data_IF_154312036362
#
_entry.id   IF_154312036362
#
_cell.length_a   1.000
_cell.length_b   1.000
_cell.length_c   1.000
_cell.angle_alpha   90.00
_cell.angle_beta   90.00
_cell.angle_gamma   90.00
#
_symmetry.space_group_name_H-M   'P 1'
#
loop_
_entity.id
_entity.type
_entity.pdbx_description
1 polymer ?
#
# COMPACT_ATOMS: atom_id res chain seq x y z
N UNK A 1 -12.98 -25.71 -46.04
CA UNK A 1 -11.89 -24.70 -46.31
C UNK A 1 -12.48 -23.82 -44.97
N UNK A 2 -12.28 -24.35 -43.41
CA UNK A 2 -13.35 -23.66 -41.98
C UNK A 2 -12.76 -23.98 -41.02
N UNK A 3 -11.62 -24.48 -40.93
CA UNK A 3 -10.85 -25.20 -39.47
C UNK A 3 -9.88 -23.88 -39.22
N UNK A 4 -9.58 -22.89 -40.59
CA UNK A 4 -8.31 -21.74 -39.73
C UNK A 4 -9.14 -21.12 -38.98
N UNK A 5 -10.13 -20.38 -38.90
CA UNK A 5 -11.12 -19.16 -38.55
C UNK A 5 -11.51 -19.35 -37.00
N UNK A 6 -11.96 -20.48 -36.72
CA UNK A 6 -11.96 -20.64 -35.40
C UNK A 6 -10.96 -20.49 -34.01
N UNK A 7 -9.96 -21.33 -34.70
CA UNK A 7 -8.45 -20.88 -33.08
C UNK A 7 -8.04 -19.90 -33.54
N UNK A 8 -7.75 -18.72 -34.21
CA UNK A 8 -7.64 -17.23 -34.46
C UNK A 8 -8.43 -16.64 -33.24
N UNK A 9 -9.67 -16.38 -33.11
CA UNK A 9 -10.90 -15.81 -32.68
C UNK A 9 -10.48 -16.41 -31.17
N UNK A 10 -10.07 -18.01 -30.84
CA UNK A 10 -9.95 -18.08 -29.19
C UNK A 10 -8.84 -17.62 -29.07
N UNK A 11 -7.59 -17.40 -29.54
CA UNK A 11 -6.54 -16.44 -29.26
C UNK A 11 -6.73 -15.30 -29.03
N UNK A 12 -7.49 -14.35 -29.98
CA UNK A 12 -7.48 -13.10 -30.07
C UNK A 12 -8.89 -13.20 -28.15
N UNK A 13 -9.42 -13.55 -28.00
CA UNK A 13 -9.98 -13.65 -26.57
C UNK A 13 -9.61 -14.10 -24.95
N UNK A 14 -8.68 -14.86 -25.29
CA UNK A 14 -7.59 -15.02 -24.44
C UNK A 14 -6.64 -13.98 -23.87
N UNK A 15 -6.15 -13.38 -25.30
CA UNK A 15 -5.43 -12.10 -25.05
C UNK A 15 -5.99 -10.90 -24.78
N UNK A 16 -7.21 -10.39 -25.47
CA UNK A 16 -8.13 -9.79 -24.48
C UNK A 16 -8.65 -9.81 -23.09
N UNK A 17 -8.59 -11.44 -22.49
CA UNK A 17 -8.89 -11.65 -20.92
C UNK A 17 -7.94 -10.59 -20.57
N UNK A 18 -6.51 -11.65 -21.10
CA UNK A 18 -5.40 -11.16 -20.13
C UNK A 18 -4.91 -10.21 -20.52
N UNK A 19 -5.45 -8.94 -21.23
CA UNK A 19 -5.20 -7.50 -21.38
C UNK A 19 -5.88 -6.69 -20.04
N UNK A 20 -7.21 -7.38 -20.02
CA UNK A 20 -8.09 -6.49 -18.96
C UNK A 20 -8.40 -6.82 -17.43
N UNK A 21 -7.31 -7.87 -17.31
CA UNK A 21 -7.39 -8.52 -16.35
C UNK A 21 -5.84 -8.06 -15.53
N UNK A 22 -5.09 -8.15 -16.42
CA UNK A 22 -3.87 -7.32 -16.21
C UNK A 22 -3.77 -6.02 -15.71
N UNK A 23 -4.53 -5.25 -16.63
CA UNK A 23 -4.89 -4.17 -16.14
C UNK A 23 -5.58 -3.62 -14.65
N UNK A 24 -6.35 -4.91 -14.29
CA UNK A 24 -7.31 -4.25 -13.03
C UNK A 24 -6.40 -5.00 -12.17
N UNK A 25 -5.33 -5.99 -12.09
CA UNK A 25 -4.26 -5.87 -11.21
C UNK A 25 -3.19 -4.83 -10.84
N UNK A 26 -3.05 -4.02 -11.91
CA UNK A 26 -1.84 -3.19 -11.98
C UNK A 26 -2.81 -2.37 -11.19
N UNK A 27 -4.24 -2.32 -11.43
CA UNK A 27 -4.89 -0.78 -10.49
C UNK A 27 -4.83 -1.22 -9.51
N UNK A 28 -5.39 -2.25 -8.81
CA UNK A 28 -5.22 -3.06 -7.13
C UNK A 28 -3.59 -2.90 -6.47
N UNK A 29 -3.11 -3.01 -7.41
CA UNK A 29 -1.15 -2.54 -6.97
C UNK A 29 -0.94 -1.12 -6.75
N UNK A 30 -0.92 -0.19 -7.92
CA UNK A 30 -0.92 1.17 -7.80
C UNK A 30 -1.89 1.60 -6.50
N UNK A 31 -3.25 2.01 -6.89
CA UNK A 31 -4.24 2.71 -5.91
C UNK A 31 -4.20 2.19 -4.36
N UNK A 32 -3.74 0.79 -4.54
CA UNK A 32 -3.75 0.13 -3.60
C UNK A 32 -5.28 0.02 -2.78
N UNK A 33 -5.89 -0.41 -4.08
CA UNK A 33 -7.62 -0.38 -4.06
C UNK A 33 -8.15 -1.87 -3.82
N UNK A 34 -9.69 -2.28 -3.50
CA UNK A 34 -9.73 -3.61 -3.15
C UNK A 34 -10.62 -3.69 -4.13
N UNK A 35 -10.83 -5.07 -4.87
CA UNK A 35 -11.33 -5.43 -6.08
C UNK A 35 -12.34 -6.56 -5.78
N UNK A 36 -13.91 -6.72 -5.35
CA UNK A 36 -14.95 -7.69 -5.18
C UNK A 36 -14.97 -8.11 -7.01
N UNK A 37 -14.94 -9.73 -6.98
CA UNK A 37 -14.90 -10.13 -8.39
C UNK A 37 -16.36 -10.84 -7.99
N UNK A 38 -17.61 -10.28 -8.59
CA UNK A 38 -19.03 -11.60 -8.27
C UNK A 38 -19.25 -12.05 -9.32
N UNK A 39 -19.85 -13.16 -9.71
CA UNK A 39 -20.86 -13.75 -10.74
C UNK A 39 -22.08 -14.02 -10.34
N UNK A 40 -22.78 -13.46 -11.36
CA UNK A 40 -24.29 -13.72 -10.45
C UNK A 40 -24.62 -13.01 -9.47
N UNK A 41 -24.53 -11.44 -9.25
CA UNK A 41 -23.70 -11.10 -7.62
C UNK A 41 -23.41 -12.07 -6.06
N UNK A 42 -22.75 -13.21 -6.95
CA UNK A 42 -22.25 -13.85 -5.81
C UNK A 42 -20.78 -13.45 -6.06
N UNK A 43 -20.47 -13.20 -4.54
CA UNK A 43 -18.57 -12.90 -4.84
C UNK A 43 -18.06 -14.28 -4.67
N UNK A 44 -16.99 -14.20 -5.86
CA UNK A 44 -16.20 -15.67 -5.77
C UNK A 44 -14.64 -15.34 -5.70
N UNK A 45 -14.03 -14.06 -6.26
CA UNK A 45 -12.72 -13.69 -5.71
C UNK A 45 -12.31 -12.51 -5.36
N UNK A 46 -11.51 -12.05 -4.23
CA UNK A 46 -11.16 -10.53 -4.08
C UNK A 46 -9.69 -10.62 -4.29
N UNK A 47 -9.54 -9.53 -5.42
CA UNK A 47 -8.19 -8.79 -5.25
C UNK A 47 -8.42 -7.71 -4.07
N UNK A 48 -6.94 -8.51 -3.34
CA UNK A 48 -6.20 -7.09 -2.35
C UNK A 48 -5.07 -6.70 -3.00
N UNK A 49 -4.53 -5.60 -2.83
CA UNK A 49 -3.11 -5.34 -2.98
C UNK A 49 -2.07 -6.06 -2.27
N UNK A 50 -1.39 -6.46 -2.31
CA UNK A 50 -0.25 -7.33 -2.15
C UNK A 50 0.13 -6.41 -0.78
N UNK A 51 0.42 -7.38 0.90
CA UNK A 51 1.32 -6.69 1.27
C UNK A 51 2.45 -6.57 1.01
N UNK A 52 3.20 -4.73 0.96
CA UNK A 52 4.43 -4.43 0.73
C UNK A 52 5.02 -4.37 2.23
N UNK A 53 6.18 -5.34 2.67
CA UNK A 53 6.71 -5.09 3.31
C UNK A 53 6.97 -3.69 3.24
N UNK A 54 6.25 -2.60 4.46
CA UNK A 54 6.61 -1.45 4.92
C UNK A 54 7.44 -1.22 5.70
N UNK A 55 8.95 -1.06 5.52
CA UNK A 55 9.47 -0.73 6.86
C UNK A 55 8.86 -0.57 8.15
N UNK A 56 9.16 -1.23 8.88
CA UNK A 56 8.43 -1.35 10.56
C UNK A 56 8.01 0.75 10.70
N UNK A 57 6.70 0.93 11.28
CA UNK A 57 6.57 2.07 10.92
C UNK A 57 7.50 2.97 12.25
N UNK A 58 7.64 1.71 13.25
CA UNK A 58 8.39 1.97 14.40
C UNK A 58 9.95 1.90 13.75
N UNK A 59 10.36 2.63 14.52
CA UNK A 59 12.18 2.34 14.76
C UNK A 59 13.02 3.41 13.44
N UNK A 60 12.19 4.10 12.75
CA UNK A 60 12.71 4.93 11.65
C UNK A 60 13.48 5.92 12.33
N UNK A 61 14.17 6.08 13.79
CA UNK A 61 15.16 6.95 14.14
C UNK A 61 15.45 5.83 15.44
N UNK A 62 15.34 4.58 15.30
CA UNK A 62 15.89 3.73 15.91
C UNK A 62 17.64 3.68 16.00
N UNK A 63 17.96 4.00 16.74
CA UNK A 63 19.56 3.86 17.34
C UNK A 63 20.24 5.23 16.89
N UNK A 64 19.43 6.04 16.45
CA UNK A 64 19.75 7.77 16.75
C UNK A 64 19.58 8.28 17.91
N UNK A 65 18.70 7.95 18.94
CA UNK A 65 18.72 8.89 20.22
C UNK A 65 19.65 8.56 21.35
N UNK A 66 20.42 9.25 21.84
CA UNK A 66 21.00 8.81 22.96
C UNK A 66 20.30 9.14 24.40
N UNK A 67 20.18 8.55 25.53
CA UNK A 67 19.62 8.81 26.80
C UNK A 67 20.07 10.12 26.90
N UNK A 68 20.08 11.26 27.07
CA UNK A 68 20.38 12.34 28.04
C UNK A 68 19.87 12.33 29.42
N UNK A 69 20.64 12.90 30.51
CA UNK A 69 20.43 13.42 31.95
C UNK A 69 19.30 14.41 31.74
N UNK A 70 18.78 14.77 33.02
CA UNK A 70 17.08 15.02 33.85
C UNK A 70 16.73 16.14 32.53
N UNK A 71 15.81 15.72 32.06
CA UNK A 71 15.15 16.62 30.73
C UNK A 71 14.25 17.33 31.46
N UNK A 72 13.64 17.19 32.58
CA UNK A 72 12.60 17.85 33.53
C UNK A 72 12.63 19.26 34.01
N UNK A 73 14.12 19.26 34.19
CA UNK A 73 15.05 20.73 35.06
C UNK A 73 14.87 21.91 34.06
N UNK A 74 14.26 23.27 34.84
CA UNK A 74 14.70 24.21 33.82
C UNK A 74 16.11 24.44 33.18
N UNK A 75 16.19 24.73 31.70
CA UNK A 75 17.18 25.09 31.08
C UNK A 75 17.99 26.45 32.27
N UNK A 76 16.51 26.97 32.79
CA UNK A 76 17.25 28.10 33.23
C UNK A 76 17.04 28.22 34.89
N UNK A 77 18.13 28.96 35.85
CA UNK A 77 18.16 28.69 37.22
C UNK A 77 16.84 29.37 37.83
N UNK A 78 15.85 28.70 38.80
CA UNK A 78 14.75 29.39 39.18
C UNK A 78 14.86 31.67 39.41
N UNK A 79 16.56 31.48 40.30
CA UNK A 79 16.67 32.83 39.89
C UNK A 79 16.86 33.84 38.79
N UNK A 80 16.87 32.86 37.62
CA UNK A 80 16.44 34.19 36.13
C UNK A 80 14.91 34.56 36.13
N UNK A 81 14.36 33.40 37.08
CA UNK A 81 12.31 33.80 36.92
C UNK A 81 11.84 34.58 37.46
N UNK A 82 12.90 35.76 38.23
CA UNK A 82 12.18 36.81 38.50
C UNK A 82 11.61 38.08 37.42
N UNK A 83 10.18 37.32 37.72
CA UNK A 83 9.14 38.42 36.97
C UNK A 83 9.55 39.98 36.78
N UNK A 84 9.39 39.92 35.65
CA UNK A 84 9.03 41.53 34.73
C UNK A 84 7.91 41.79 35.27
N UNK A 85 7.73 43.01 36.44
CA UNK A 85 6.69 43.07 36.96
C UNK A 85 6.00 44.55 35.71
#
# INVERSE_FOLDING_TARGET
MELHHSSSTVRQLAQLIRARLLRVIEEVRTKRVTVLITRKGRPVAKLVPADESAGDVFGCLAQTLEIGEDIESPVVSSVAWKRRR
#
